data_IF_273215599388
#
_entry.id   IF_273215599388
#
_cell.length_a   1.000
_cell.length_b   1.000
_cell.length_c   1.000
_cell.angle_alpha   90.00
_cell.angle_beta   90.00
_cell.angle_gamma   90.00
#
_symmetry.space_group_name_H-M   'P 1'
#
loop_
_entity.id
_entity.type
_entity.pdbx_description
1 polymer ?
#
# COMPACT_ATOMS: atom_id res chain seq x y z
N UNK A 1 -0.16 -51.05 42.76
CA UNK A 1 -1.41 -50.48 43.36
C UNK A 1 -1.01 -48.44 43.96
N UNK A 2 -1.91 -48.15 43.24
CA UNK A 2 -2.96 -46.58 44.21
C UNK A 2 -1.72 -45.21 44.24
N UNK A 3 -1.50 -45.09 43.19
CA UNK A 3 -1.46 -43.51 42.82
C UNK A 3 -2.77 -42.61 41.57
N UNK A 4 -4.01 -42.84 41.98
CA UNK A 4 -5.08 -42.80 41.26
C UNK A 4 -6.02 -42.01 41.96
N UNK A 5 -5.87 -41.81 43.05
CA UNK A 5 -7.22 -41.23 43.92
C UNK A 5 -6.87 -39.34 44.54
N UNK A 6 -5.64 -38.47 43.52
CA UNK A 6 -5.75 -37.51 43.80
C UNK A 6 -6.40 -36.44 42.72
N UNK A 7 -6.69 -36.86 41.61
CA UNK A 7 -7.18 -36.05 40.45
C UNK A 7 -8.84 -36.06 40.21
N UNK A 8 -9.56 -36.59 41.74
CA UNK A 8 -11.15 -35.97 41.67
C UNK A 8 -11.62 -35.60 42.76
N UNK A 9 -10.50 -34.66 43.64
CA UNK A 9 -10.93 -33.65 44.60
C UNK A 9 -10.47 -32.56 43.90
N UNK A 10 -10.06 -31.97 43.17
CA UNK A 10 -9.82 -30.80 42.29
C UNK A 10 -11.32 -30.27 41.21
N UNK A 11 -11.98 -31.86 41.01
CA UNK A 11 -13.01 -31.74 39.77
C UNK A 11 -14.70 -30.83 40.87
N UNK A 12 -14.24 -30.97 42.03
CA UNK A 12 -15.35 -30.91 43.13
C UNK A 12 -15.26 -29.40 43.38
N UNK A 13 -14.80 -28.69 43.74
CA UNK A 13 -14.30 -27.26 44.61
C UNK A 13 -14.41 -26.37 42.94
N UNK A 14 -14.82 -26.64 42.07
CA UNK A 14 -14.61 -25.96 40.57
C UNK A 14 -16.49 -25.35 39.94
N UNK A 15 -17.21 -25.68 41.10
CA UNK A 15 -18.66 -26.07 40.64
C UNK A 15 -19.65 -24.89 42.17
N UNK A 16 -18.87 -24.56 42.87
CA UNK A 16 -19.68 -23.67 44.13
C UNK A 16 -19.30 -22.19 43.73
N UNK A 17 -19.32 -21.46 42.35
CA UNK A 17 -19.35 -20.15 43.13
C UNK A 17 -20.78 -19.64 41.82
N UNK A 18 -21.42 -19.51 41.74
CA UNK A 18 -22.50 -18.63 41.24
C UNK A 18 -23.62 -18.12 43.21
N UNK A 19 -22.57 -17.59 44.03
CA UNK A 19 -23.34 -16.61 44.82
C UNK A 19 -24.46 -15.60 44.01
N UNK A 20 -25.30 -16.15 44.19
CA UNK A 20 -26.85 -14.69 43.28
C UNK A 20 -26.61 -13.76 44.66
N UNK A 21 -25.72 -12.72 44.29
CA UNK A 21 -25.55 -11.91 45.30
C UNK A 21 -27.19 -11.39 45.12
N UNK A 22 -28.10 -11.32 46.14
CA UNK A 22 -29.39 -10.98 46.25
C UNK A 22 -29.33 -9.79 46.53
N UNK A 23 -29.13 -8.87 45.77
CA UNK A 23 -29.39 -7.30 45.94
C UNK A 23 -30.71 -7.17 46.73
N UNK A 24 -30.19 -6.69 48.28
CA UNK A 24 -31.47 -5.67 49.19
C UNK A 24 -31.60 -4.86 48.02
N UNK A 25 -32.79 -4.81 47.14
CA UNK A 25 -33.40 -3.63 46.52
C UNK A 25 -33.61 -3.08 47.63
N UNK A 26 -33.31 -1.64 48.04
CA UNK A 26 -33.79 -0.69 48.54
C UNK A 26 -35.30 0.13 47.65
N UNK A 27 -36.00 -0.58 48.87
CA UNK A 27 -37.24 0.19 47.94
C UNK A 27 -37.71 1.67 47.88
N UNK A 28 -36.51 1.94 46.89
CA UNK A 28 -36.69 3.60 46.36
C UNK A 28 -38.64 3.53 45.86
N UNK A 29 -39.02 4.53 46.61
CA UNK A 29 -40.49 5.08 46.77
C UNK A 29 -40.25 5.67 45.11
N UNK A 30 -39.96 4.46 44.44
CA UNK A 30 -40.56 5.44 43.11
C UNK A 30 -41.62 6.16 43.07
N UNK A 31 -41.55 7.13 42.96
CA UNK A 31 -43.15 8.27 42.61
C UNK A 31 -43.80 7.75 41.39
N UNK A 32 -44.64 7.08 41.58
CA UNK A 32 -45.65 6.69 40.00
C UNK A 32 -45.97 7.87 39.55
N UNK A 33 -45.00 8.43 38.32
CA UNK A 33 -45.39 9.36 37.42
C UNK A 33 -46.93 9.04 36.44
N UNK A 34 -47.90 8.97 37.47
CA UNK A 34 -49.24 9.29 36.20
C UNK A 34 -49.66 9.85 35.41
N UNK A 35 -49.79 9.83 34.12
CA UNK A 35 -49.80 10.22 33.11
C UNK A 35 -51.43 11.66 33.27
N UNK A 36 -51.62 12.17 33.23
CA UNK A 36 -53.17 13.26 33.11
C UNK A 36 -53.64 12.46 31.85
N UNK A 37 -55.19 12.65 31.52
CA UNK A 37 -55.85 12.08 30.80
C UNK A 37 -55.47 13.00 29.34
N UNK A 38 -55.26 13.91 29.71
CA UNK A 38 -55.05 15.21 28.31
C UNK A 38 -53.09 15.39 27.76
N UNK A 39 -52.90 14.28 28.48
CA UNK A 39 -51.03 14.24 28.00
C UNK A 39 -50.83 14.24 26.74
N UNK A 40 -50.52 15.22 25.83
CA UNK A 40 -50.49 14.96 24.36
C UNK A 40 -49.26 14.60 23.85
N UNK A 41 -49.30 12.82 23.26
CA UNK A 41 -48.55 12.66 22.54
C UNK A 41 -47.68 13.11 21.81
N UNK A 42 -46.10 13.48 21.69
CA UNK A 42 -45.11 14.06 20.99
C UNK A 42 -44.86 12.22 19.90
N UNK A 43 -45.43 11.72 19.00
CA UNK A 43 -44.67 10.79 17.97
C UNK A 43 -42.96 11.18 17.55
N UNK A 44 -42.10 10.66 18.34
CA UNK A 44 -41.10 11.07 18.06
C UNK A 44 -40.92 10.11 16.73
N UNK A 45 -40.11 10.99 15.63
CA UNK A 45 -40.00 10.03 13.83
C UNK A 45 -38.71 9.01 14.49
N UNK A 46 -39.17 8.05 14.22
CA UNK A 46 -38.17 6.75 14.55
C UNK A 46 -37.12 7.30 13.94
N UNK A 47 -35.69 7.40 14.56
CA UNK A 47 -34.34 7.78 14.12
C UNK A 47 -34.12 6.67 13.28
N UNK A 48 -34.13 7.40 11.50
CA UNK A 48 -33.39 7.17 10.30
C UNK A 48 -31.86 6.65 10.63
N UNK A 49 -31.23 5.06 10.87
CA UNK A 49 -30.20 5.12 10.16
C UNK A 49 -29.59 6.17 8.83
N UNK A 50 -28.52 7.42 8.85
CA UNK A 50 -28.37 7.80 8.33
C UNK A 50 -27.21 6.68 7.39
N UNK A 51 -27.33 6.60 6.56
CA UNK A 51 -26.19 5.29 5.55
C UNK A 51 -24.88 6.79 5.40
N UNK A 52 -23.99 6.17 6.20
CA UNK A 52 -22.62 7.15 6.40
C UNK A 52 -22.08 7.25 4.38
N UNK A 53 -22.10 8.06 4.15
CA UNK A 53 -21.24 7.76 2.67
C UNK A 53 -20.02 7.38 3.37
N UNK A 54 -19.46 6.85 2.28
CA UNK A 54 -17.66 5.79 2.81
C UNK A 54 -17.11 6.85 2.39
N UNK A 55 -15.95 6.87 2.91
CA UNK A 55 -14.94 7.52 2.61
C UNK A 55 -14.38 7.68 1.30
N UNK A 56 -13.51 8.29 0.82
CA UNK A 56 -13.23 7.85 -1.08
C UNK A 56 -12.08 6.78 -1.19
N UNK A 57 -11.54 6.55 0.40
CA UNK A 57 -10.42 5.31 0.09
C UNK A 57 -10.99 4.47 1.19
N UNK A 58 -12.43 4.03 1.51
CA UNK A 58 -13.32 2.90 1.74
C UNK A 58 -14.32 2.55 0.35
N UNK A 59 -14.21 3.46 -0.56
CA UNK A 59 -14.29 2.60 -2.20
C UNK A 59 -13.82 1.38 -2.46
N UNK A 60 -14.83 0.17 -2.35
CA UNK A 60 -14.13 -1.34 -2.49
C UNK A 60 -14.24 -0.88 -4.37
N UNK A 61 -12.62 -1.35 -4.52
CA UNK A 61 -12.67 -2.02 -6.17
C UNK A 61 -12.20 -3.52 -6.56
N UNK A 62 -12.89 -4.44 -6.45
CA UNK A 62 -13.69 -5.68 -6.83
C UNK A 62 -13.55 -6.12 -5.60
N UNK A 63 -14.10 -5.88 -4.21
CA UNK A 63 -14.07 -6.51 -2.98
C UNK A 63 -12.53 -6.12 -2.41
N UNK A 64 -11.78 -5.49 -3.20
CA UNK A 64 -10.63 -4.72 -2.23
C UNK A 64 -10.61 -3.56 -2.32
N UNK A 65 -9.89 -2.58 -1.18
CA UNK A 65 -9.70 -1.49 -0.66
C UNK A 65 -9.01 -0.67 -2.03
N UNK A 66 -9.66 0.27 -3.02
CA UNK A 66 -8.65 0.95 -3.92
C UNK A 66 -7.44 1.48 -2.98
N UNK A 67 -6.69 1.33 -4.18
CA UNK A 67 -5.33 1.45 -4.06
C UNK A 67 -5.19 3.54 -4.09
N UNK A 68 -4.74 3.99 -3.12
CA UNK A 68 -4.77 5.15 -3.09
C UNK A 68 -3.11 5.41 -2.60
N UNK A 69 -2.91 6.64 -3.05
CA UNK A 69 -1.21 7.15 -2.42
C UNK A 69 -0.32 6.70 -1.10
N UNK A 70 -1.21 6.46 -0.28
CA UNK A 70 -0.85 5.83 1.18
C UNK A 70 -0.06 4.35 0.95
N UNK A 71 -0.49 3.64 0.34
CA UNK A 71 0.23 2.47 -0.18
C UNK A 71 1.24 2.58 -0.75
N UNK A 72 1.97 3.73 -1.14
CA UNK A 72 3.18 4.00 -1.74
C UNK A 72 3.88 4.62 -1.15
N UNK A 73 3.75 4.72 0.05
CA UNK A 73 4.49 5.40 1.18
C UNK A 73 5.51 4.54 1.30
N UNK A 74 6.92 5.47 1.88
CA UNK A 74 8.06 4.67 2.18
C UNK A 74 7.89 3.99 3.11
N UNK A 75 8.34 2.70 3.00
CA UNK A 75 8.22 1.39 4.00
C UNK A 75 9.41 1.55 4.86
N UNK A 76 10.36 2.47 5.25
CA UNK A 76 11.68 1.81 5.65
C UNK A 76 11.31 1.94 6.98
N UNK A 77 12.33 1.17 8.15
CA UNK A 77 12.26 0.62 9.00
C UNK A 77 13.36 0.76 9.92
N UNK A 78 13.38 1.32 11.54
CA UNK A 78 14.38 1.91 12.13
C UNK A 78 15.12 0.49 12.90
N UNK A 79 14.29 -0.11 12.36
CA UNK A 79 14.63 -1.47 13.27
C UNK A 79 14.88 -2.64 12.22
N UNK A 80 15.42 -2.29 11.12
CA UNK A 80 16.12 -2.74 9.97
C UNK A 80 17.29 -2.89 10.83
N UNK A 81 18.07 -4.03 10.35
CA UNK A 81 19.64 -4.20 10.92
C UNK A 81 20.53 -3.08 9.92
N UNK A 82 21.59 -2.86 10.31
CA UNK A 82 22.42 -1.76 9.90
C UNK A 82 23.17 -2.76 8.63
N UNK A 83 23.17 -2.09 7.43
CA UNK A 83 24.00 -2.20 6.42
C UNK A 83 25.61 -1.95 6.46
N UNK A 84 26.27 -2.95 6.28
CA UNK A 84 27.97 -2.59 5.94
C UNK A 84 28.43 -3.07 5.32
N UNK A 85 28.64 -1.75 4.19
CA UNK A 85 29.49 -2.50 3.05
C UNK A 85 30.80 -2.32 2.84
N UNK A 86 31.12 -3.24 2.74
CA UNK A 86 32.81 -3.60 3.00
C UNK A 86 33.67 -3.80 1.82
N UNK A 87 32.75 -3.43 0.83
CA UNK A 87 33.75 -3.51 -0.78
C UNK A 87 34.86 -2.63 -0.63
N UNK A 88 35.00 -1.64 -0.20
CA UNK A 88 36.14 -0.60 0.54
C UNK A 88 36.78 -1.36 1.95
N UNK A 89 37.40 -1.62 1.86
CA UNK A 89 38.25 -1.57 3.70
C UNK A 89 38.49 -0.21 4.34
N UNK A 90 39.00 0.54 3.21
CA UNK A 90 39.93 1.62 3.43
C UNK A 90 38.52 2.79 4.06
N UNK A 91 37.07 2.56 3.43
CA UNK A 91 35.85 3.32 3.99
C UNK A 91 34.68 2.11 3.66
N UNK A 92 34.64 1.53 4.94
CA UNK A 92 33.63 1.12 4.90
C UNK A 92 32.36 2.02 5.36
N UNK A 93 31.27 1.91 4.63
CA UNK A 93 29.99 2.71 5.10
C UNK A 93 28.90 1.88 6.05
N UNK A 94 28.24 2.61 6.79
CA UNK A 94 27.18 2.02 7.13
C UNK A 94 25.95 2.78 6.56
N UNK A 95 25.17 1.85 6.63
CA UNK A 95 23.90 2.27 5.76
C UNK A 95 22.94 2.04 6.55
N UNK A 96 21.88 2.95 7.29
CA UNK A 96 20.80 2.52 8.51
C UNK A 96 19.74 2.71 7.36
N UNK A 97 18.49 2.41 7.99
CA UNK A 97 16.97 2.40 7.13
C UNK A 97 16.22 4.03 7.50
N UNK A 98 15.53 4.50 7.52
CA UNK A 98 14.70 5.51 7.62
C UNK A 98 13.63 5.04 8.59
N UNK A 99 13.08 5.95 8.89
CA UNK A 99 11.42 6.24 10.09
C UNK A 99 10.51 5.66 9.37
N UNK A 100 10.34 4.83 7.72
CA UNK A 100 9.48 5.30 7.22
C UNK A 100 8.73 6.38 6.72
N UNK A 101 7.02 5.89 7.27
CA UNK A 101 5.84 6.89 6.92
C UNK A 101 5.97 8.48 7.66
N UNK A 102 6.40 7.67 9.60
CA UNK A 102 6.39 8.82 10.09
C UNK A 102 6.71 10.09 10.37
N UNK A 103 8.24 9.87 9.59
CA UNK A 103 8.76 11.24 9.61
C UNK A 103 9.39 11.38 8.30
N UNK A 104 8.36 11.19 7.10
CA UNK A 104 8.76 11.92 6.06
C UNK A 104 7.36 11.66 5.14
N UNK A 105 7.14 12.92 4.24
CA UNK A 105 5.49 12.70 3.21
C UNK A 105 6.25 12.05 1.90
N UNK A 106 5.27 11.64 1.42
CA UNK A 106 5.29 11.69 -0.28
C UNK A 106 5.88 12.83 -0.84
N UNK A 107 6.69 12.34 -1.79
CA UNK A 107 6.88 13.52 -2.84
C UNK A 107 6.21 15.11 -3.17
N UNK A 108 6.39 16.09 -3.23
CA UNK A 108 5.39 17.36 -3.50
C UNK A 108 5.39 17.05 -4.70
N UNK A 109 4.43 17.08 -5.80
CA UNK A 109 3.99 17.38 -6.93
C UNK A 109 3.03 17.87 -7.01
N UNK A 110 4.12 19.12 -7.38
CA UNK A 110 3.00 20.33 -8.03
C UNK A 110 2.57 21.33 -6.37
N UNK A 111 3.14 21.76 -5.42
CA UNK A 111 3.83 21.56 -3.87
C UNK A 111 2.38 21.01 -3.51
N UNK A 112 1.91 19.81 -3.41
CA UNK A 112 1.12 18.91 -2.90
C UNK A 112 1.44 17.63 -2.99
N UNK A 113 1.39 16.54 -1.76
CA UNK A 113 2.08 15.38 -1.05
C UNK A 113 0.98 14.75 -2.64
N UNK A 114 1.96 13.99 -2.92
CA UNK A 114 1.41 13.09 -4.23
C UNK A 114 2.17 11.86 -4.79
N UNK A 115 1.68 11.22 -5.42
CA UNK A 115 2.08 9.90 -6.37
C UNK A 115 1.89 10.69 -7.71
N UNK A 116 2.53 10.00 -9.27
CA UNK A 116 1.77 10.16 -10.38
C UNK A 116 0.53 9.16 -10.41
N UNK A 117 -0.29 10.03 -10.61
CA UNK A 117 -1.85 9.55 -10.89
C UNK A 117 -2.04 8.68 -11.93
N UNK A 118 -1.44 8.58 -12.66
CA UNK A 118 -1.22 6.90 -14.13
C UNK A 118 -1.28 6.16 -12.99
N UNK A 119 0.17 6.26 -12.22
CA UNK A 119 0.48 4.69 -11.31
C UNK A 119 -1.14 4.03 -10.85
N UNK A 120 -1.41 4.80 -9.33
CA UNK A 120 -2.58 4.57 -8.93
C UNK A 120 -3.67 3.98 -10.00
N UNK A 121 -4.35 4.30 -11.35
CA UNK A 121 -4.96 4.24 -12.11
C UNK A 121 -5.16 3.20 -13.23
N UNK A 122 -3.95 2.93 -13.32
CA UNK A 122 -3.16 1.65 -13.89
C UNK A 122 -3.31 0.51 -12.62
N UNK A 123 -2.62 0.51 -11.11
CA UNK A 123 -2.77 -0.29 -10.39
C UNK A 123 -4.13 -1.09 -9.87
N UNK A 124 -5.03 0.25 -9.74
CA UNK A 124 -6.74 0.25 -9.39
C UNK A 124 -6.93 -0.71 -10.70
N UNK A 125 -6.90 -0.38 -12.05
CA UNK A 125 -7.30 -1.39 -13.31
C UNK A 125 -7.34 -2.75 -12.97
N UNK A 126 -5.79 -2.88 -12.72
CA UNK A 126 -5.78 -4.32 -12.56
C UNK A 126 -6.25 -4.95 -11.42
N UNK A 127 -6.57 -4.26 -10.36
CA UNK A 127 -7.11 -4.85 -9.27
C UNK A 127 -8.64 -5.12 -9.58
N UNK A 128 -8.90 -4.09 -10.33
CA UNK A 128 -10.31 -3.97 -10.93
C UNK A 128 -10.79 -5.25 -11.88
N UNK A 129 -9.86 -5.52 -12.84
CA UNK A 129 -9.93 -6.27 -14.36
C UNK A 129 -9.73 -8.02 -13.46
N UNK A 130 -8.85 -7.91 -12.63
CA UNK A 130 -8.28 -9.34 -12.26
C UNK A 130 -9.07 -9.74 -10.57
N UNK A 131 -9.58 -8.91 -10.23
CA UNK A 131 -10.99 -9.63 -9.21
C UNK A 131 -9.68 -10.03 -8.25
N UNK A 132 -8.53 -9.67 -7.78
CA UNK A 132 -7.34 -10.54 -6.83
C UNK A 132 -6.68 -8.52 -6.36
N UNK A 133 -5.99 -8.80 -5.23
CA UNK A 133 -5.15 -8.29 -4.43
C UNK A 133 -3.80 -7.74 -5.33
N UNK A 134 -3.67 -6.25 -6.13
CA UNK A 134 -2.18 -5.76 -6.34
C UNK A 134 -1.39 -5.80 -4.78
N UNK A 135 -0.52 -6.30 -4.64
CA UNK A 135 1.08 -5.97 -3.99
C UNK A 135 2.05 -5.10 -4.06
N UNK A 136 1.62 -3.87 -3.83
CA UNK A 136 2.79 -2.80 -3.68
C UNK A 136 3.93 -3.42 -3.24
N UNK A 137 5.49 -3.72 -3.55
CA UNK A 137 6.70 -3.97 -2.77
C UNK A 137 6.70 -2.98 -2.63
N UNK A 138 6.97 -2.35 -3.45
CA UNK A 138 7.75 -1.12 -3.22
C UNK A 138 7.07 0.27 -4.06
N UNK A 139 7.20 1.39 -3.21
CA UNK A 139 6.56 2.49 -3.93
C UNK A 139 7.60 4.13 -3.91
N UNK A 140 6.83 4.90 -2.84
CA UNK A 140 8.04 6.13 -2.90
C UNK A 140 9.35 5.75 -1.78
N UNK A 141 10.50 6.19 -2.17
CA UNK A 141 11.61 5.85 -1.34
C UNK A 141 12.38 7.17 -0.44
N UNK A 142 12.10 7.73 0.44
CA UNK A 142 13.13 8.90 0.61
C UNK A 142 14.40 8.27 0.84
N UNK A 143 15.91 9.29 0.43
CA UNK A 143 16.71 9.10 -0.15
C UNK A 143 18.19 8.24 0.66
N UNK A 144 17.25 8.47 2.09
CA UNK A 144 18.09 7.21 3.46
C UNK A 144 17.66 6.54 3.11
N UNK A 145 16.48 5.70 2.91
CA UNK A 145 15.55 4.60 2.78
C UNK A 145 16.24 3.86 1.48
N UNK A 146 16.13 4.66 0.27
CA UNK A 146 17.04 4.45 -1.12
C UNK A 146 17.98 3.73 -0.77
N UNK A 147 18.81 4.41 -0.29
CA UNK A 147 20.38 3.87 0.03
C UNK A 147 20.66 2.86 0.84
N UNK A 148 20.03 2.99 1.66
CA UNK A 148 19.67 1.77 2.37
C UNK A 148 19.07 0.45 1.89
N UNK A 149 18.05 0.61 0.77
CA UNK A 149 17.58 -0.47 0.15
C UNK A 149 18.59 -1.44 -0.61
N UNK A 150 19.06 -0.05 -1.76
CA UNK A 150 19.62 -0.65 -2.91
C UNK A 150 20.98 0.74 -2.96
N UNK A 151 22.68 -0.11 -2.68
CA UNK A 151 23.84 0.54 -2.67
C UNK A 151 24.53 0.52 -4.28
N UNK A 152 24.11 0.35 -5.19
CA UNK A 152 24.12 0.38 -6.37
C UNK A 152 23.91 1.64 -6.76
N UNK A 153 24.91 1.77 -7.67
CA UNK A 153 25.40 3.51 -8.59
C UNK A 153 23.74 4.19 -9.27
N UNK A 154 23.16 2.91 -9.77
CA UNK A 154 22.00 2.82 -10.46
C UNK A 154 20.91 3.57 -9.49
N UNK A 155 20.54 3.09 -8.56
CA UNK A 155 19.59 3.36 -7.30
C UNK A 155 19.82 4.70 -7.12
N UNK A 156 20.96 5.64 -7.60
CA UNK A 156 21.49 7.09 -7.05
C UNK A 156 20.48 7.31 -7.65
N UNK A 157 19.82 7.18 -9.02
CA UNK A 157 18.79 8.21 -9.60
C UNK A 157 17.18 7.28 -9.99
N UNK A 158 17.19 6.65 -8.67
CA UNK A 158 15.70 6.08 -8.68
C UNK A 158 14.97 6.91 -8.74
N UNK A 159 13.78 6.70 -9.40
CA UNK A 159 12.25 7.55 -9.83
C UNK A 159 11.47 7.01 -8.62
N UNK A 160 11.52 5.79 -8.24
CA UNK A 160 11.37 5.67 -6.22
C UNK A 160 11.21 6.94 -5.84
N UNK A 161 12.34 7.60 -5.70
CA UNK A 161 12.46 9.02 -5.11
C UNK A 161 11.55 9.88 -4.97
N UNK A 162 11.21 10.05 -6.43
CA UNK A 162 10.08 11.31 -6.88
C UNK A 162 8.65 10.58 -7.15
N UNK A 163 8.42 9.63 -6.25
CA UNK A 163 7.38 8.81 -6.43
C UNK A 163 6.68 8.99 -7.83
N UNK A 164 7.73 8.50 -8.68
CA UNK A 164 7.02 8.21 -10.10
C UNK A 164 7.85 6.60 -10.71
N UNK A 165 7.85 5.88 -9.54
CA UNK A 165 7.96 4.33 -9.88
C UNK A 165 6.99 3.37 -8.44
N UNK A 166 7.02 2.31 -9.33
CA UNK A 166 6.30 1.10 -8.36
C UNK A 166 6.45 -0.22 -9.20
N UNK A 167 6.98 -0.29 -7.74
CA UNK A 167 7.26 -2.66 -7.89
C UNK A 167 6.07 -2.71 -7.52
N UNK A 168 5.40 -3.58 -8.03
CA UNK A 168 4.54 -5.31 -7.37
C UNK A 168 4.30 -6.09 -8.29
N UNK A 169 3.31 -7.06 -7.45
CA UNK A 169 2.62 -8.09 -8.29
C UNK A 169 1.51 -8.44 -8.04
N UNK A 170 0.44 -9.37 -8.42
CA UNK A 170 -0.79 -9.97 -8.17
C UNK A 170 -1.05 -10.73 -7.57
N UNK A 171 -1.55 -11.13 -6.21
CA UNK A 171 -1.94 -12.64 -5.43
C UNK A 171 -2.37 -13.43 -6.13
N UNK A 172 -2.05 -14.49 -6.22
CA UNK A 172 -2.87 -15.63 -6.91
C UNK A 172 -2.68 -15.68 -8.60
N UNK A 173 -1.27 -14.47 -8.98
CA UNK A 173 -1.25 -14.55 -10.43
C UNK A 173 0.23 -14.10 -10.10
N UNK A 174 1.15 -14.82 -9.11
CA UNK A 174 2.50 -14.96 -9.07
C UNK A 174 3.39 -15.52 -10.47
N UNK A 175 2.65 -16.91 -10.89
CA UNK A 175 3.32 -17.84 -11.80
C UNK A 175 2.91 -16.68 -13.26
N UNK A 176 2.22 -15.59 -13.48
CA UNK A 176 1.54 -15.40 -15.02
C UNK A 176 1.50 -13.41 -15.18
N UNK A 177 2.84 -13.29 -14.67
CA UNK A 177 3.10 -11.90 -14.92
C UNK A 177 3.20 -11.36 -16.56
N UNK A 178 2.97 -12.14 -17.36
CA UNK A 178 2.88 -11.82 -18.92
C UNK A 178 1.33 -11.09 -18.74
N UNK A 179 0.28 -12.00 -17.89
CA UNK A 179 -1.09 -11.56 -18.52
C UNK A 179 -1.34 -9.80 -17.37
N UNK A 180 -0.48 -9.46 -16.46
CA UNK A 180 -0.40 -8.25 -15.76
C UNK A 180 -0.38 -7.38 -16.81
N UNK A 181 1.35 -7.60 -17.89
CA UNK A 181 1.80 -6.92 -18.54
C UNK A 181 0.48 -6.70 -19.30
N UNK A 182 -0.22 -7.69 -19.81
CA UNK A 182 -1.31 -7.23 -21.08
C UNK A 182 -2.12 -6.31 -20.76
N UNK A 183 -2.67 -6.33 -19.27
CA UNK A 183 -3.50 -5.76 -18.72
C UNK A 183 -3.33 -4.50 -18.54
N UNK A 184 -1.76 -4.03 -18.40
CA UNK A 184 -1.33 -2.31 -18.53
C UNK A 184 -1.21 -1.82 -19.80
N UNK A 185 -1.24 -2.41 -20.92
CA UNK A 185 -1.93 -2.28 -22.50
C UNK A 185 -2.85 -1.80 -22.97
N UNK A 186 -3.66 -3.05 -22.36
CA UNK A 186 -5.20 -2.75 -22.41
C UNK A 186 -5.60 -1.75 -21.82
N UNK A 187 -5.63 -1.07 -20.42
CA UNK A 187 -5.73 -0.20 -20.45
C UNK A 187 -5.51 1.77 -20.46
N UNK A 188 -4.05 1.46 -21.44
CA UNK A 188 -4.26 2.58 -22.56
C UNK A 188 -5.38 2.68 -23.73
N UNK A 189 -5.84 1.11 -24.11
CA UNK A 189 -7.00 1.00 -24.96
C UNK A 189 -7.74 1.31 -24.76
N UNK A 190 -8.62 1.17 -23.40
CA UNK A 190 -9.75 1.12 -22.92
C UNK A 190 -9.94 2.40 -21.89
N UNK A 191 -9.37 2.94 -21.68
CA UNK A 191 -9.47 4.72 -21.22
C UNK A 191 -9.38 5.80 -22.01
N UNK A 192 -11.22 6.08 -21.65
CA UNK A 192 -11.29 7.09 -22.46
C UNK A 192 -10.17 8.09 -22.92
N UNK A 193 -9.36 8.40 -22.05
CA UNK A 193 -8.24 9.59 -22.10
C UNK A 193 -7.52 9.17 -22.82
N UNK A 194 -7.27 8.04 -23.17
CA UNK A 194 -5.68 7.97 -24.02
C UNK A 194 -6.04 7.14 -24.99
N UNK A 195 -7.64 6.44 -25.61
CA UNK A 195 -8.16 6.10 -26.44
C UNK A 195 -8.09 6.46 -27.59
N UNK A 196 -7.10 6.02 -28.76
CA UNK A 196 -7.56 6.81 -30.11
C UNK A 196 -5.80 7.45 -30.71
N UNK A 197 -5.14 7.24 -29.26
CA UNK A 197 -3.74 8.34 -29.35
C UNK A 197 -3.14 7.60 -28.99
N UNK A 198 -2.49 7.24 -30.52
CA UNK A 198 -1.45 6.48 -30.86
C UNK A 198 0.02 6.11 -30.05
N UNK A 199 0.23 7.14 -29.77
CA UNK A 199 1.62 7.88 -28.85
C UNK A 199 1.56 7.15 -27.39
N UNK A 200 0.20 6.64 -26.99
CA UNK A 200 -0.50 6.34 -25.71
C UNK A 200 -0.51 4.84 -25.97
N UNK A 201 -1.13 4.53 -26.64
CA UNK A 201 -1.58 2.73 -26.94
C UNK A 201 -0.55 2.32 -27.80
N UNK A 202 0.49 2.91 -27.92
CA UNK A 202 1.48 2.13 -28.56
C UNK A 202 2.71 1.78 -28.17
N UNK A 203 2.88 0.76 -27.56
CA UNK A 203 3.64 0.19 -26.58
C UNK A 203 5.42 -0.17 -27.77
N UNK A 204 6.44 0.38 -27.97
CA UNK A 204 7.38 -0.25 -28.26
C UNK A 204 8.58 -0.53 -27.02
N UNK A 205 9.03 -2.07 -27.97
CA UNK A 205 9.93 -2.54 -27.15
C UNK A 205 11.58 -1.95 -26.90
N UNK A 206 12.00 -1.87 -25.72
CA UNK A 206 13.07 -0.75 -25.73
C UNK A 206 14.44 -2.05 -26.42
N UNK A 207 15.20 -1.40 -26.97
CA UNK A 207 16.38 -2.23 -27.48
C UNK A 207 17.57 -2.19 -27.32
N UNK A 208 17.29 -0.92 -26.16
CA UNK A 208 19.17 -1.41 -25.34
C UNK A 208 18.78 -2.12 -24.40
N UNK A 209 20.25 -2.55 -23.85
CA UNK A 209 20.93 -3.75 -22.70
C UNK A 209 20.39 -3.12 -21.51
N UNK A 210 19.79 -3.90 -20.72
CA UNK A 210 18.98 -3.74 -19.56
C UNK A 210 19.16 -4.57 -18.27
N UNK A 211 19.25 -4.58 -17.42
CA UNK A 211 19.21 -5.59 -16.15
C UNK A 211 18.28 -6.39 -16.01
N UNK A 212 17.73 -6.64 -17.32
CA UNK A 212 16.49 -7.67 -17.06
C UNK A 212 16.55 -8.84 -17.97
N UNK A 213 15.53 -9.79 -18.29
CA UNK A 213 16.40 -11.01 -19.50
C UNK A 213 15.05 -10.69 -20.36
N UNK A 214 13.88 -10.08 -19.61
CA UNK A 214 12.84 -9.67 -20.51
C UNK A 214 12.99 -8.27 -21.02
N UNK A 215 13.16 -8.17 -21.82
CA UNK A 215 12.99 -6.81 -22.54
C UNK A 215 11.79 -6.02 -22.28
N UNK A 216 11.99 -4.46 -22.22
CA UNK A 216 11.22 -3.48 -21.21
C UNK A 216 10.17 -3.25 -22.49
N UNK A 217 9.24 -2.51 -21.93
CA UNK A 217 8.15 -1.96 -22.83
C UNK A 217 7.92 -0.39 -22.70
N UNK A 218 7.71 0.04 -23.14
CA UNK A 218 7.15 1.88 -22.69
C UNK A 218 7.06 2.61 -23.96
N UNK A 219 5.51 3.18 -23.24
CA UNK A 219 4.99 4.21 -24.63
C UNK A 219 5.19 5.47 -24.39
N UNK A 220 4.43 6.81 -24.81
CA UNK A 220 5.11 7.69 -24.34
C UNK A 220 4.66 8.30 -22.78
N UNK A 221 3.87 7.85 -21.98
CA UNK A 221 3.67 8.12 -20.41
C UNK A 221 4.36 7.00 -19.65
N UNK A 222 4.68 5.65 -19.75
CA UNK A 222 4.95 4.81 -18.87
C UNK A 222 6.31 3.83 -19.81
N UNK A 223 7.33 3.44 -18.94
CA UNK A 223 8.33 2.41 -19.33
C UNK A 223 7.57 1.32 -17.79
N UNK A 224 7.83 0.21 -18.87
CA UNK A 224 7.39 -1.06 -17.80
C UNK A 224 8.78 -2.35 -18.20
N UNK A 225 8.91 -2.69 -17.00
CA UNK A 225 9.77 -4.22 -16.39
C UNK A 225 9.24 -4.89 -16.02
N UNK A 226 9.56 -6.20 -16.62
CA UNK A 226 8.76 -7.17 -16.23
C UNK A 226 10.45 -8.09 -15.17
N UNK A 227 10.60 -7.95 -14.26
CA UNK A 227 11.91 -8.71 -13.38
C UNK A 227 11.52 -9.89 -13.03
N UNK A 228 12.61 -11.14 -13.20
CA UNK A 228 12.21 -12.72 -13.13
C UNK A 228 12.41 -12.68 -11.65
N UNK A 229 12.60 -13.92 -11.06
CA UNK A 229 12.17 -14.10 -9.72
C UNK A 229 13.91 -13.99 -9.40
N UNK A 230 15.15 -13.96 -9.61
CA UNK A 230 16.19 -13.62 -9.47
C UNK A 230 16.85 -12.41 -9.64
N UNK A 231 15.90 -11.80 -10.56
CA UNK A 231 16.91 -10.17 -10.92
C UNK A 231 15.61 -8.84 -10.00
N UNK A 232 16.69 -7.93 -10.16
CA UNK A 232 16.14 -6.83 -9.23
C UNK A 232 16.03 -6.62 -7.55
N UNK A 233 16.34 -7.81 -7.27
CA UNK A 233 16.48 -8.16 -5.97
C UNK A 233 17.15 -6.95 -5.13
N UNK A 234 16.59 -6.29 -4.09
CA UNK A 234 16.96 -5.20 -3.00
C UNK A 234 16.46 -5.90 -1.76
N UNK A 235 16.34 -4.54 -0.91
CA UNK A 235 15.95 -5.14 0.33
C UNK A 235 14.35 -4.86 0.83
N UNK A 236 13.78 -4.25 -0.36
CA UNK A 236 12.29 -4.06 -0.70
C UNK A 236 11.63 -5.14 -1.23
N UNK A 237 12.14 -5.48 -2.30
CA UNK A 237 11.90 -6.43 -3.24
C UNK A 237 12.49 -8.17 -2.87
N UNK A 238 12.03 -8.39 -1.99
CA UNK A 238 12.47 -9.34 -1.42
C UNK A 238 11.84 -11.00 -1.26
N UNK A 239 11.15 -11.21 -2.33
CA UNK A 239 10.21 -12.31 -2.41
C UNK A 239 10.32 -13.00 -3.45
N UNK A 240 9.55 -14.12 -3.47
CA UNK A 240 10.52 -15.31 -4.62
C UNK A 240 9.94 -15.09 -6.00
N UNK A 241 8.82 -14.11 -5.95
CA UNK A 241 7.87 -14.43 -7.10
C UNK A 241 8.83 -13.18 -7.87
N UNK A 242 8.37 -13.30 -9.66
CA UNK A 242 8.39 -12.25 -10.36
C UNK A 242 8.01 -10.75 -9.59
N UNK A 243 8.08 -9.79 -10.65
CA UNK A 243 7.31 -8.05 -10.07
C UNK A 243 7.26 -7.54 -11.41
N UNK A 244 6.38 -6.53 -11.38
CA UNK A 244 6.56 -5.73 -12.57
C UNK A 244 6.73 -4.24 -11.67
N UNK A 245 7.74 -3.55 -12.74
CA UNK A 245 8.45 -2.51 -12.27
C UNK A 245 7.96 -1.35 -13.53
N UNK A 246 6.72 -0.39 -12.80
CA UNK A 246 6.19 0.20 -13.68
C UNK A 246 7.03 2.12 -13.70
N UNK A 247 7.79 2.87 -14.47
CA UNK A 247 8.38 3.92 -13.98
C UNK A 247 7.53 5.18 -15.36
N UNK A 248 7.69 6.18 -14.59
CA UNK A 248 6.41 7.16 -15.34
C UNK A 248 7.71 8.15 -15.94
N UNK A 249 7.19 8.24 -17.24
CA UNK A 249 8.12 9.12 -18.44
C UNK A 249 7.43 10.52 -18.65
N UNK A 250 5.89 10.81 -18.46
CA UNK A 250 5.83 11.83 -19.04
C UNK A 250 4.33 12.27 -18.09
N UNK A 251 4.58 13.20 -17.60
CA UNK A 251 3.26 13.78 -16.64
C UNK A 251 2.38 14.43 -18.11
N UNK A 252 1.19 13.90 -18.10
CA UNK A 252 0.33 14.53 -18.86
C UNK A 252 -0.62 15.15 -18.41
N UNK A 253 -0.52 15.90 -17.07
CA UNK A 253 -1.38 17.32 -16.39
C UNK A 253 -0.17 18.55 -16.53
N UNK A 254 1.08 18.16 -16.36
CA UNK A 254 1.92 19.07 -16.74
C UNK A 254 2.46 19.32 -18.02
N UNK A 255 2.42 18.54 -18.68
CA UNK A 255 2.50 18.45 -19.88
C UNK A 255 4.47 18.17 -20.34
N UNK A 256 4.91 17.68 -19.02
CA UNK A 256 6.14 17.67 -18.56
C UNK A 256 6.89 15.96 -19.07
N UNK A 257 7.71 15.87 -19.42
CA UNK A 257 8.91 14.58 -18.96
C UNK A 257 9.00 14.35 -17.20
N UNK A 258 8.98 13.23 -17.21
CA UNK A 258 9.29 12.75 -15.48
C UNK A 258 10.85 12.41 -15.64
N UNK A 259 11.46 13.08 -15.27
CA UNK A 259 12.52 12.56 -14.76
C UNK A 259 13.54 13.03 -13.53
N UNK A 260 14.29 12.23 -12.79
CA UNK A 260 14.58 12.45 -11.81
C UNK A 260 15.49 13.47 -11.49
N UNK A 261 15.28 14.33 -10.49
CA UNK A 261 16.47 15.16 -10.24
C UNK A 261 16.98 15.15 -8.85
N UNK A 262 18.42 15.75 -8.24
CA UNK A 262 18.48 15.56 -7.03
C UNK A 262 17.61 16.58 -6.14
N UNK A 263 17.28 17.40 -6.57
CA UNK A 263 16.41 18.75 -5.50
C UNK A 263 14.96 17.91 -5.64
N UNK A 264 14.03 16.97 -6.58
CA UNK A 264 13.25 16.76 -6.53
C UNK A 264 13.35 15.45 -5.26
N UNK A 265 14.38 14.75 -5.19
CA UNK A 265 14.43 13.42 -4.84
C UNK A 265 15.00 13.79 -2.72
N UNK A 266 15.56 14.86 -2.97
CA UNK A 266 16.09 15.25 -1.45
C UNK A 266 15.58 16.46 -1.08
N UNK A 267 15.16 17.19 -1.58
CA UNK A 267 13.74 18.81 -1.54
C UNK A 267 12.59 18.34 -1.74
N UNK A 268 12.13 17.48 -2.48
CA UNK A 268 11.01 17.45 -2.67
C UNK A 268 9.73 16.97 -1.73
N UNK A 269 10.13 16.70 -0.39
CA UNK A 269 9.36 16.02 -0.18
C UNK A 269 9.35 16.53 2.10
N UNK A 270 8.38 16.46 2.72
CA UNK A 270 8.29 17.19 4.18
C UNK A 270 9.09 16.22 5.26
N UNK A 271 10.13 16.64 5.83
CA UNK A 271 10.53 16.08 7.33
C UNK A 271 9.15 16.32 8.36
N UNK A 272 9.32 15.19 9.15
CA UNK A 272 8.67 15.51 10.23
C UNK A 272 9.18 15.87 12.10
#
# INVERSE_FOLDING_TARGET
>A
MKCQRLFLFFLIFSLISCKDSKKTSRLVNLEKISRLKEDIYYKHQDPTKNLMDLYPFEEETAGFFKITKEFLRCKGNPLNPERVDTSNLDNVKVYLDCVGPNKHSLPLINEKEGIYPVLLDILNYIQRKTKKRVVITCGHRCPKHNSYADTSNVAKTSKHMIGAEVDFYVQGLENSPLKIMDLIFDFYKEDSRYRGVEEYERFQQYQKDTDVSTPPWHNKEIFVKLNQYNEGRDFNNRHPYPYICIQVLYDRSTKQKVNYTWEKAHRGYLQH
#
